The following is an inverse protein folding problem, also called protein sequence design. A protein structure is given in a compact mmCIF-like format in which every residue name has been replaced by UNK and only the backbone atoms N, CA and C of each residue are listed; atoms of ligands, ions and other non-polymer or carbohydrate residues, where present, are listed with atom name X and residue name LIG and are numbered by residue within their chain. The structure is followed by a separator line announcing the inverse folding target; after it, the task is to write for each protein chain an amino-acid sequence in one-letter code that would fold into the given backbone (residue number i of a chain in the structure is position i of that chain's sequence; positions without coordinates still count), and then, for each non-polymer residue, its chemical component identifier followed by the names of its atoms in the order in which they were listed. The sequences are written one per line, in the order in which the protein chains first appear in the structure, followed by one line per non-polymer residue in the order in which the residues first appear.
data_IF_803452033641
#
_entry.id   IF_803452033641
#
_cell.length_a   1.000
_cell.length_b   1.000
_cell.length_c   1.000
_cell.angle_alpha   90.00
_cell.angle_beta   90.00
_cell.angle_gamma   90.00
#
_symmetry.space_group_name_H-M   'P 1'
#
loop_
_entity.id
_entity.type
_entity.pdbx_description
1 polymer ?
#
# COMPACT_ATOMS: atom_id res chain seq x y z
N UNK A 1 -12.87 12.98 56.00
CA UNK A 1 -11.64 11.86 54.97
C UNK A 1 -12.04 11.60 53.74
N UNK A 2 -13.09 10.41 53.81
CA UNK A 2 -13.90 9.82 53.13
C UNK A 2 -14.32 10.06 51.46
N UNK A 3 -15.06 11.30 51.87
CA UNK A 3 -15.52 11.93 50.76
C UNK A 3 -14.71 13.07 49.84
N UNK A 4 -13.88 13.13 50.36
CA UNK A 4 -12.36 13.74 49.90
C UNK A 4 -11.58 13.15 49.14
N UNK A 5 -11.22 11.56 49.41
CA UNK A 5 -10.25 11.07 48.85
C UNK A 5 -11.45 10.42 47.31
N UNK A 6 -12.51 10.20 47.60
CA UNK A 6 -12.95 10.24 46.28
C UNK A 6 -12.77 10.68 45.61
N UNK A 7 -13.17 12.27 45.79
CA UNK A 7 -13.48 13.30 45.05
C UNK A 7 -11.63 13.41 43.97
N UNK A 8 -11.03 13.29 45.34
CA UNK A 8 -9.22 13.26 44.21
C UNK A 8 -9.33 11.85 43.55
N UNK A 9 -9.64 10.78 43.80
CA UNK A 9 -9.83 9.60 42.99
C UNK A 9 -10.61 9.89 41.31
N UNK A 10 -11.64 10.43 41.85
CA UNK A 10 -12.27 11.29 40.41
C UNK A 10 -11.59 12.19 39.54
N UNK A 11 -10.89 12.97 40.12
CA UNK A 11 -9.60 13.94 39.15
C UNK A 11 -8.94 13.54 38.84
N UNK A 12 -8.07 12.58 39.36
CA UNK A 12 -7.37 11.71 38.44
C UNK A 12 -7.46 10.94 37.70
N UNK A 13 -8.89 10.20 37.85
CA UNK A 13 -9.41 9.54 36.71
C UNK A 13 -9.52 10.45 35.57
N UNK A 14 -10.56 11.54 36.00
CA UNK A 14 -10.85 12.29 34.63
C UNK A 14 -9.20 13.48 33.95
N UNK A 15 -7.96 13.33 34.84
CA UNK A 15 -7.01 13.90 34.41
C UNK A 15 -6.53 12.80 33.55
N UNK A 16 -6.47 11.16 33.72
CA UNK A 16 -5.96 10.30 32.95
C UNK A 16 -7.40 9.52 31.57
N UNK A 17 -7.94 10.25 31.60
CA UNK A 17 -8.73 9.87 30.63
C UNK A 17 -9.00 11.63 29.34
N UNK A 18 -8.06 12.25 30.07
CA UNK A 18 -7.35 13.47 28.94
C UNK A 18 -6.36 12.59 28.28
N UNK A 19 -6.11 11.44 27.95
CA UNK A 19 -5.07 10.79 27.35
C UNK A 19 -5.13 12.04 25.84
N UNK A 20 -3.43 12.14 26.13
CA UNK A 20 -3.30 13.33 25.16
C UNK A 20 -3.48 12.47 23.73
N UNK A 21 -4.34 13.16 22.89
CA UNK A 21 -4.27 11.91 21.69
C UNK A 21 -2.68 13.29 21.14
N UNK A 22 -2.14 12.31 20.57
CA UNK A 22 -0.74 12.94 20.23
C UNK A 22 -1.17 13.74 18.99
N UNK A 23 -1.04 14.68 18.86
CA UNK A 23 -0.97 15.63 17.49
C UNK A 23 -0.05 16.01 16.92
N UNK A 24 0.35 15.35 15.78
CA UNK A 24 1.69 15.39 14.82
C UNK A 24 1.15 16.92 13.95
N UNK A 25 2.19 17.78 13.95
CA UNK A 25 2.21 18.72 13.40
C UNK A 25 3.00 18.31 11.49
N UNK A 26 2.35 18.64 11.06
CA UNK A 26 1.82 18.48 9.39
C UNK A 26 1.59 19.71 8.71
N UNK A 27 2.67 19.51 8.15
CA UNK A 27 2.97 21.42 6.82
C UNK A 27 3.21 20.46 5.36
N UNK A 28 2.92 21.06 4.45
CA UNK A 28 3.35 20.48 3.30
C UNK A 28 3.70 22.29 2.23
N UNK A 29 4.48 21.24 1.36
CA UNK A 29 5.26 22.36 -0.05
C UNK A 29 4.05 22.64 -0.65
N UNK A 30 4.18 23.73 -1.42
CA UNK A 30 3.15 24.74 -2.54
C UNK A 30 2.42 23.35 -3.18
N UNK A 31 3.68 22.24 -3.72
CA UNK A 31 3.74 21.75 -4.52
C UNK A 31 3.34 20.13 -4.47
N UNK A 32 3.45 20.05 -3.07
CA UNK A 32 2.80 18.27 -1.68
C UNK A 32 3.81 17.47 -2.25
N UNK A 33 4.86 17.90 -2.79
CA UNK A 33 6.25 16.55 -2.82
C UNK A 33 6.54 16.06 -1.56
N UNK A 34 7.24 17.26 -0.81
CA UNK A 34 7.46 17.10 0.50
C UNK A 34 6.62 18.13 1.46
N UNK A 35 6.59 17.08 2.35
CA UNK A 35 5.90 17.35 3.87
C UNK A 35 7.12 17.64 4.94
N UNK A 36 6.74 18.48 5.91
CA UNK A 36 7.34 17.93 7.58
C UNK A 36 6.45 17.82 8.59
N UNK A 37 6.73 16.82 8.66
CA UNK A 37 6.29 16.22 10.26
C UNK A 37 7.07 16.10 11.62
N UNK A 38 6.57 17.03 12.58
CA UNK A 38 6.85 16.70 13.84
C UNK A 38 8.65 17.37 13.69
N UNK A 39 8.77 18.09 12.34
CA UNK A 39 10.17 18.38 11.95
C UNK A 39 11.28 17.95 11.44
N UNK A 40 10.72 16.69 10.65
CA UNK A 40 10.83 15.62 9.91
C UNK A 40 11.02 15.95 8.61
N UNK A 41 11.18 15.87 7.40
CA UNK A 41 11.14 16.11 6.11
C UNK A 41 10.81 15.00 5.47
N UNK A 42 9.78 14.42 5.16
CA UNK A 42 9.68 13.56 4.51
C UNK A 42 8.80 13.73 2.74
N UNK A 43 9.44 13.01 1.70
CA UNK A 43 8.84 12.92 0.45
C UNK A 43 7.41 12.09 0.68
N UNK A 44 6.42 12.91 -0.51
CA UNK A 44 5.56 11.91 -0.73
C UNK A 44 5.66 11.05 -1.92
N UNK A 45 5.31 9.62 -1.76
CA UNK A 45 5.82 8.58 -2.70
C UNK A 45 4.56 8.04 -3.23
N UNK A 46 3.22 8.20 -2.81
CA UNK A 46 2.22 8.23 -3.24
C UNK A 46 1.04 7.89 -2.71
N UNK A 47 0.19 7.22 -3.43
CA UNK A 47 -1.09 7.22 -2.66
C UNK A 47 -1.59 5.18 -3.05
N UNK A 48 -2.19 5.03 -1.99
CA UNK A 48 -2.69 3.65 -2.15
C UNK A 48 -3.36 3.49 -3.34
N UNK A 49 -3.39 1.83 -3.54
CA UNK A 49 -3.31 1.65 -5.19
C UNK A 49 -1.99 1.88 -6.28
N UNK A 50 -0.96 2.81 -5.79
CA UNK A 50 0.00 3.35 -6.89
C UNK A 50 1.09 2.28 -5.85
N UNK A 51 1.36 2.53 -5.12
CA UNK A 51 2.34 2.44 -4.07
C UNK A 51 1.55 1.74 -2.56
N UNK A 52 2.33 0.94 -2.29
CA UNK A 52 2.02 0.26 -0.51
C UNK A 52 3.40 0.07 0.08
N UNK A 53 2.96 -0.05 1.27
CA UNK A 53 3.82 -0.60 2.64
C UNK A 53 3.29 -1.99 3.15
N UNK A 54 4.36 -2.74 3.19
CA UNK A 54 4.12 -3.91 3.84
C UNK A 54 5.00 -3.76 5.48
N UNK A 55 3.80 -4.07 6.53
CA UNK A 55 3.50 -4.71 7.77
C UNK A 55 2.80 -3.88 8.81
N UNK A 56 3.03 -3.57 9.96
CA UNK A 56 2.03 -3.00 11.08
C UNK A 56 1.75 -1.83 10.96
N UNK A 57 0.66 -1.07 10.47
CA UNK A 57 0.19 0.18 11.26
C UNK A 57 -0.25 0.59 12.56
N UNK A 58 1.03 0.83 12.98
CA UNK A 58 0.59 1.82 14.35
C UNK A 58 0.24 3.31 14.21
N UNK A 59 -0.76 3.41 15.21
CA UNK A 59 -1.29 5.31 15.26
C UNK A 59 -0.21 5.83 15.79
N UNK A 60 0.21 6.79 15.13
CA UNK A 60 1.26 7.72 16.31
C UNK A 60 0.12 9.11 16.47
N UNK A 61 -0.99 9.40 15.97
CA UNK A 61 -1.35 11.19 16.21
C UNK A 61 -2.18 11.48 15.02
N UNK A 62 -3.08 12.62 15.52
CA UNK A 62 -3.76 12.89 14.41
C UNK A 62 -3.51 14.39 14.18
N UNK A 63 -3.44 14.52 12.82
CA UNK A 63 -2.92 15.82 12.86
C UNK A 63 -3.60 16.66 12.61
N UNK A 64 -2.82 17.89 13.15
CA UNK A 64 -3.06 18.86 13.32
C UNK A 64 -4.19 19.95 12.98
N UNK A 65 -5.42 20.02 13.48
CA UNK A 65 -6.38 21.35 12.71
C UNK A 65 -6.92 20.03 11.54
N UNK A 66 -7.07 18.65 11.89
CA UNK A 66 -7.98 18.41 10.83
C UNK A 66 -9.62 17.96 11.83
N UNK A 67 -10.13 17.67 11.41
CA UNK A 67 -11.50 17.25 12.22
C UNK A 67 -11.48 16.01 12.44
N UNK A 68 -11.59 15.69 13.69
CA UNK A 68 -11.71 14.49 13.83
C UNK A 68 -12.66 13.42 13.19
N UNK A 69 -12.91 12.77 11.81
CA UNK A 69 -13.53 11.67 11.72
C UNK A 69 -13.91 10.33 11.90
N UNK A 70 -15.19 10.42 12.89
CA UNK A 70 -15.34 8.70 13.74
C UNK A 70 -16.35 8.20 12.10
N UNK A 71 -15.03 7.24 11.67
CA UNK A 71 -15.94 6.36 10.55
C UNK A 71 -16.11 5.37 11.41
N UNK A 72 -17.20 4.61 10.59
CA UNK A 72 -17.93 3.33 10.74
C UNK A 72 -17.61 2.28 11.95
N UNK A 73 -18.82 2.09 12.96
CA UNK A 73 -18.28 1.17 13.78
C UNK A 73 -17.72 -0.18 13.73
N UNK A 74 -17.38 -0.42 12.55
CA UNK A 74 -17.10 -1.80 12.08
C UNK A 74 -15.29 -1.25 11.68
N UNK A 75 -15.02 -0.64 11.71
CA UNK A 75 -13.21 -1.00 11.06
C UNK A 75 -12.57 0.06 12.70
N UNK A 76 -12.12 -0.68 12.73
CA UNK A 76 -10.90 0.50 13.96
C UNK A 76 -9.96 1.85 13.44
N UNK A 77 -9.95 1.63 12.35
CA UNK A 77 -8.26 2.81 11.67
C UNK A 77 -9.20 4.09 11.79
N UNK A 78 -8.44 5.04 12.85
CA UNK A 78 -8.88 5.60 13.08
C UNK A 78 -8.04 7.17 11.65
N UNK A 79 -8.89 8.09 11.50
CA UNK A 79 -8.19 9.19 10.52
C UNK A 79 -6.63 9.78 11.42
N UNK A 80 -5.76 9.71 11.07
CA UNK A 80 -4.32 10.63 11.19
C UNK A 80 -3.07 9.40 10.71
N UNK A 81 -2.27 9.98 11.14
CA UNK A 81 -0.65 9.25 10.42
C UNK A 81 -0.39 7.98 11.95
N UNK A 82 0.21 6.67 10.93
CA UNK A 82 0.49 5.74 11.76
C UNK A 82 2.04 5.35 11.03
N UNK A 83 2.42 4.92 11.46
CA UNK A 83 4.20 4.59 11.51
C UNK A 83 4.18 3.14 11.13
N UNK A 84 4.89 2.96 10.56
CA UNK A 84 4.99 1.50 9.78
C UNK A 84 6.19 0.18 9.76
N UNK A 85 5.66 -0.35 11.04
CA UNK A 85 6.55 -1.91 11.55
C UNK A 85 6.92 -1.23 12.91
N UNK A 86 6.76 0.09 13.63
CA UNK A 86 6.85 0.86 14.77
C UNK A 86 7.79 1.74 14.42
N UNK A 87 8.27 1.91 12.86
CA UNK A 87 9.48 3.33 12.50
C UNK A 87 8.72 3.89 12.11
N UNK A 88 9.26 5.23 11.97
CA UNK A 88 9.28 6.60 11.56
C UNK A 88 9.76 6.48 10.07
N UNK A 89 10.61 5.91 9.70
CA UNK A 89 11.06 5.74 8.04
C UNK A 89 9.65 5.91 7.01
N UNK A 90 8.79 5.00 7.62
CA UNK A 90 8.01 5.37 6.32
C UNK A 90 6.64 5.88 7.10
N UNK A 91 5.62 6.48 6.64
CA UNK A 91 5.02 6.87 7.27
C UNK A 91 3.70 7.01 6.62
N UNK A 92 2.31 6.72 7.09
CA UNK A 92 1.27 6.60 6.16
C UNK A 92 0.15 7.56 7.24
N UNK A 93 -0.64 8.65 6.11
CA UNK A 93 -1.46 9.49 6.55
C UNK A 93 -2.85 8.88 6.03
N UNK A 94 -4.23 8.21 6.58
CA UNK A 94 -5.10 7.67 6.06
C UNK A 94 -6.35 8.56 6.47
N UNK A 95 -7.20 8.12 5.55
CA UNK A 95 -8.03 9.27 5.48
C UNK A 95 -9.26 8.23 5.35
N UNK A 96 -9.90 8.03 6.13
CA UNK A 96 -11.31 6.80 6.23
C UNK A 96 -12.65 7.27 5.58
N UNK A 97 -12.78 8.78 5.55
CA UNK A 97 -13.69 9.15 4.84
C UNK A 97 -13.56 8.77 3.37
N UNK A 98 -12.66 8.33 2.73
CA UNK A 98 -12.43 8.51 0.85
C UNK A 98 -11.67 6.83 1.02
N UNK A 99 -11.59 6.17 1.85
CA UNK A 99 -10.75 5.09 2.03
C UNK A 99 -9.51 4.98 1.28
N UNK A 100 -8.99 6.38 1.72
CA UNK A 100 -7.40 6.48 0.94
C UNK A 100 -6.30 6.66 2.07
N UNK A 101 -4.88 6.30 1.47
CA UNK A 101 -3.81 5.86 2.24
C UNK A 101 -2.69 7.07 1.58
N UNK A 102 -1.63 8.20 2.54
CA UNK A 102 -0.82 8.79 1.85
C UNK A 102 0.01 7.91 2.25
N UNK A 103 1.20 7.91 1.52
CA UNK A 103 2.37 7.29 2.03
C UNK A 103 3.80 8.19 1.63
N UNK A 104 4.50 8.64 2.88
CA UNK A 104 5.66 9.37 3.03
C UNK A 104 6.59 8.69 3.30
N UNK A 105 8.03 8.69 2.59
CA UNK A 105 9.22 8.14 3.01
C UNK A 105 10.21 9.47 3.77
N UNK A 106 10.72 9.02 4.48
CA UNK A 106 11.87 10.17 5.28
C UNK A 106 13.17 10.39 4.08
N UNK A 107 12.88 11.95 3.59
CA UNK A 107 13.75 12.30 2.63
C UNK A 107 15.12 12.37 2.52
N UNK A 108 15.87 11.60 3.45
CA UNK A 108 17.49 11.30 3.44
C UNK A 108 17.39 10.15 3.44
N UNK A 109 16.34 9.18 3.27
CA UNK A 109 16.34 7.30 3.04
C UNK A 109 16.06 7.56 1.60
N UNK A 110 15.42 8.31 0.99
CA UNK A 110 14.84 8.29 -0.38
C UNK A 110 16.33 8.34 -1.28
N UNK A 111 16.53 7.47 -2.31
CA UNK A 111 17.73 7.49 -2.91
C UNK A 111 17.58 7.61 -4.33
N UNK A 112 16.46 7.36 -4.71
CA UNK A 112 15.91 7.43 -5.67
C UNK A 112 14.12 7.88 -5.89
N UNK A 113 13.94 8.02 -6.80
CA UNK A 113 12.43 8.31 -7.07
C UNK A 113 11.37 6.90 -7.17
N UNK A 114 10.34 7.14 -6.73
CA UNK A 114 9.47 6.02 -6.24
C UNK A 114 8.81 6.11 -7.79
N UNK A 115 8.86 4.91 -8.70
CA UNK A 115 8.49 4.92 -10.23
C UNK A 115 8.98 3.41 -10.39
N UNK A 116 8.02 2.82 -11.37
CA UNK A 116 8.07 1.50 -11.74
C UNK A 116 9.19 0.93 -12.62
N UNK A 117 10.07 2.43 -13.58
CA UNK A 117 11.22 2.20 -14.00
C UNK A 117 12.62 1.94 -12.68
N UNK A 118 12.34 2.58 -11.81
CA UNK A 118 13.28 2.71 -10.68
C UNK A 118 13.30 1.41 -9.64
N UNK A 119 12.52 0.45 -10.12
CA UNK A 119 12.44 -0.78 -9.39
C UNK A 119 13.82 -1.47 -9.48
N UNK A 120 14.83 -2.15 -8.93
CA UNK A 120 15.36 -2.73 -8.49
C UNK A 120 15.27 -4.37 -8.25
N UNK A 121 14.04 -4.97 -8.14
CA UNK A 121 13.21 -6.23 -8.55
C UNK A 121 11.91 -6.35 -8.69
N UNK A 122 11.25 -7.84 -9.18
CA UNK A 122 9.79 -7.76 -8.51
C UNK A 122 9.47 -8.87 -7.78
N UNK A 123 9.01 -8.64 -6.37
CA UNK A 123 8.90 -9.77 -5.62
C UNK A 123 6.90 -10.19 -5.79
N UNK A 124 6.81 -11.67 -5.90
CA UNK A 124 4.87 -11.68 -6.00
C UNK A 124 4.62 -12.18 -5.04
N UNK A 125 3.54 -11.21 -4.50
CA UNK A 125 2.72 -11.72 -3.62
C UNK A 125 0.97 -11.98 -4.05
N UNK A 126 0.54 -13.40 -3.81
CA UNK A 126 -0.16 -14.40 -3.59
C UNK A 126 -1.70 -13.94 -2.50
N UNK A 127 -2.92 -13.26 -3.34
CA UNK A 127 -3.65 -12.94 -2.85
C UNK A 127 -3.66 -11.51 -2.51
N UNK A 128 -4.08 -10.74 -1.88
CA UNK A 128 -4.71 -9.37 -0.97
C UNK A 128 -3.66 -8.86 -0.60
N UNK A 129 -2.76 -7.80 -0.84
CA UNK A 129 -2.32 -6.90 -0.61
C UNK A 129 -2.68 -6.14 0.71
N UNK A 130 -3.84 -6.06 1.46
CA UNK A 130 -4.58 -5.83 2.53
C UNK A 130 -4.54 -6.82 3.72
N UNK A 131 -4.47 -8.23 3.47
CA UNK A 131 -4.50 -9.34 4.41
C UNK A 131 -2.90 -9.88 4.39
N UNK A 132 -2.66 -9.30 6.00
CA UNK A 132 -1.46 -9.74 6.11
C UNK A 132 -1.25 -10.70 6.53
N UNK A 133 -2.14 -11.74 6.83
CA UNK A 133 -2.06 -13.57 7.05
C UNK A 133 -2.09 -13.97 6.09
N UNK A 134 -2.29 -13.69 5.20
CA UNK A 134 -2.22 -14.94 3.80
C UNK A 134 -1.17 -14.36 2.35
N UNK A 135 0.11 -13.27 3.06
CA UNK A 135 0.71 -12.69 1.84
C UNK A 135 2.06 -13.78 1.51
N UNK A 136 2.19 -14.33 0.92
CA UNK A 136 3.15 -15.52 0.62
C UNK A 136 4.19 -14.26 -0.16
N UNK A 137 5.04 -13.68 0.65
CA UNK A 137 5.83 -13.00 -0.79
C UNK A 137 7.15 -14.05 -1.28
N UNK A 138 7.34 -14.27 -2.77
CA UNK A 138 8.17 -15.31 -2.83
C UNK A 138 9.59 -14.79 -2.96
N UNK A 139 10.47 -15.53 -2.25
CA UNK A 139 11.55 -15.00 -2.05
C UNK A 139 12.90 -14.85 -3.06
N UNK A 140 12.43 -15.30 -4.62
CA UNK A 140 12.95 -14.84 -5.37
C UNK A 140 12.31 -14.24 -6.64
N UNK A 141 12.07 -12.93 -6.50
CA UNK A 141 11.72 -12.09 -7.15
C UNK A 141 12.76 -12.31 -8.49
N UNK A 142 12.04 -11.25 -9.53
CA UNK A 142 12.98 -11.40 -11.08
C UNK A 142 13.44 -9.85 -10.80
N UNK A 143 14.94 -10.16 -10.77
CA UNK A 143 16.03 -8.76 -11.04
C UNK A 143 16.07 -8.09 -12.23
N UNK A 144 15.82 -8.84 -13.43
CA UNK A 144 15.90 -8.84 -14.74
C UNK A 144 14.50 -7.29 -14.84
N UNK A 145 14.76 -6.53 -14.37
CA UNK A 145 13.54 -5.27 -14.04
C UNK A 145 13.20 -4.58 -15.15
N UNK A 146 14.09 -3.94 -16.06
CA UNK A 146 13.85 -3.55 -17.26
C UNK A 146 14.18 -4.85 -18.19
N UNK A 147 14.15 -5.56 -18.85
CA UNK A 147 13.86 -6.48 -19.60
C UNK A 147 11.94 -7.18 -19.42
N UNK A 148 12.10 -7.22 -17.90
CA UNK A 148 10.24 -7.62 -17.57
C UNK A 148 9.63 -6.99 -18.19
N UNK A 149 9.97 -5.40 -17.90
CA UNK A 149 9.35 -4.59 -18.00
C UNK A 149 8.63 -4.32 -19.73
N UNK A 150 9.88 -3.84 -20.64
CA UNK A 150 9.90 -3.96 -22.03
C UNK A 150 9.64 -5.14 -23.20
N UNK A 151 9.69 -6.08 -22.22
CA UNK A 151 9.06 -7.69 -23.16
C UNK A 151 7.58 -7.35 -22.67
N UNK A 152 6.88 -6.86 -21.48
CA UNK A 152 5.87 -7.07 -21.09
C UNK A 152 4.93 -5.84 -21.82
N UNK A 153 5.67 -4.62 -21.58
CA UNK A 153 4.95 -3.42 -22.94
C UNK A 153 5.09 -3.69 -23.87
N UNK A 154 5.79 -4.19 -24.45
CA UNK A 154 6.04 -4.30 -25.97
C UNK A 154 5.14 -5.76 -26.49
N UNK A 155 4.26 -6.30 -25.27
CA UNK A 155 3.86 -7.93 -25.96
C UNK A 155 2.02 -7.31 -25.92
N UNK A 156 1.41 -8.62 -26.09
CA UNK A 156 -0.11 -8.57 -26.51
C UNK A 156 -0.73 -7.83 -25.72
N UNK A 157 -1.67 -7.27 -25.92
CA UNK A 157 -2.70 -6.38 -24.76
C UNK A 157 -3.54 -7.94 -24.33
N UNK A 158 -4.35 -7.88 -23.52
CA UNK A 158 -5.12 -9.24 -22.71
C UNK A 158 -6.39 -8.66 -23.41
N UNK A 159 -6.96 -7.78 -23.80
CA UNK A 159 -8.01 -7.74 -25.03
C UNK A 159 -8.07 -8.31 -26.10
N UNK A 160 -6.80 -7.95 -26.68
CA UNK A 160 -6.17 -7.96 -28.28
C UNK A 160 -5.93 -9.85 -28.28
N UNK A 161 -5.35 -10.32 -27.06
CA UNK A 161 -5.52 -11.86 -27.08
C UNK A 161 -6.74 -12.20 -26.91
N UNK A 162 -7.73 -12.01 -26.39
CA UNK A 162 -8.87 -12.60 -26.69
C UNK A 162 -9.27 -13.38 -25.28
N UNK A 163 -8.52 -12.80 -23.87
CA UNK A 163 -8.45 -13.85 -22.37
C UNK A 163 -9.58 -13.49 -21.96
N UNK A 164 -10.25 -12.55 -21.89
CA UNK A 164 -11.66 -13.04 -21.65
C UNK A 164 -12.42 -13.14 -22.52
N UNK A 165 -12.76 -13.88 -23.86
CA UNK A 165 -13.00 -14.86 -24.75
C UNK A 165 -13.18 -16.44 -24.21
N UNK A 166 -12.12 -16.67 -22.92
CA UNK A 166 -11.12 -17.96 -22.19
C UNK A 166 -12.40 -18.38 -21.10
N UNK A 167 -13.05 -16.85 -20.38
CA UNK A 167 -13.80 -16.89 -19.62
C UNK A 167 -15.23 -16.52 -19.40
N UNK A 168 -15.85 -16.35 -20.92
CA UNK A 168 -16.82 -15.81 -20.59
C UNK A 168 -18.14 -16.68 -20.97
N UNK A 169 -19.24 -16.40 -19.87
CA UNK A 169 -20.26 -17.33 -20.17
C UNK A 169 -21.03 -17.06 -21.28
N UNK A 170 -21.84 -17.89 -22.13
CA UNK A 170 -23.29 -17.54 -22.68
C UNK A 170 -23.66 -16.01 -22.47
N UNK A 171 -23.84 -16.01 -21.33
CA UNK A 171 -24.99 -14.96 -20.41
C UNK A 171 -24.03 -13.75 -20.53
N UNK A 172 -22.93 -13.65 -20.91
CA UNK A 172 -22.08 -12.57 -20.75
C UNK A 172 -21.04 -12.04 -19.69
N UNK A 173 -21.32 -13.19 -19.09
CA UNK A 173 -20.70 -12.71 -17.58
C UNK A 173 -19.35 -13.17 -17.55
N UNK A 174 -18.04 -12.96 -16.74
CA UNK A 174 -17.07 -13.53 -16.79
C UNK A 174 -17.09 -14.20 -15.80
N UNK A 175 -16.31 -15.50 -15.53
CA UNK A 175 -16.18 -17.16 -14.52
C UNK A 175 -14.73 -17.10 -14.81
N UNK A 176 -14.40 -17.10 -13.40
CA UNK A 176 -12.89 -17.48 -13.32
C UNK A 176 -11.90 -16.29 -13.63
N UNK A 177 -12.48 -15.39 -13.54
CA UNK A 177 -11.39 -14.05 -13.99
C UNK A 177 -11.88 -13.43 -12.80
N UNK A 178 -10.23 -13.26 -12.15
CA UNK A 178 -9.86 -12.63 -10.71
C UNK A 178 -8.66 -12.14 -10.49
N UNK A 179 -8.45 -11.46 -9.41
CA UNK A 179 -7.50 -11.10 -9.14
C UNK A 179 -6.24 -12.23 -8.18
N UNK A 180 -5.07 -12.60 -9.19
CA UNK A 180 -4.92 -13.88 -8.37
C UNK A 180 -3.35 -13.26 -7.36
N UNK A 181 -2.57 -11.93 -7.76
CA UNK A 181 -2.13 -11.44 -6.83
C UNK A 181 -1.30 -10.29 -7.69
N UNK A 182 0.07 -9.80 -6.56
CA UNK A 182 0.52 -8.79 -7.20
C UNK A 182 1.95 -9.08 -7.75
N UNK A 183 2.67 -8.38 -8.56
CA UNK A 183 3.87 -8.42 -8.90
C UNK A 183 4.18 -6.76 -7.92
N UNK A 184 4.83 -7.05 -7.25
CA UNK A 184 5.16 -6.10 -5.99
C UNK A 184 7.13 -5.30 -6.62
N UNK A 185 6.88 -4.22 -7.42
CA UNK A 185 8.07 -3.78 -7.62
C UNK A 185 8.93 -3.27 -6.64
N UNK A 186 10.10 -3.63 -6.05
CA UNK A 186 10.71 -3.06 -5.19
C UNK A 186 11.71 -1.95 -5.01
N UNK A 187 11.74 -0.72 -4.86
CA UNK A 187 12.50 0.23 -5.24
C UNK A 187 13.91 0.61 -4.31
N UNK A 188 14.16 -0.07 -3.13
CA UNK A 188 15.21 -0.21 -2.60
C UNK A 188 14.82 -0.94 -1.47
N UNK A 189 16.14 -1.91 -0.84
CA UNK A 189 15.71 -2.88 -0.08
C UNK A 189 15.43 -2.39 1.42
N UNK A 190 16.18 -1.61 2.20
CA UNK A 190 15.97 -0.62 3.33
C UNK A 190 14.92 0.28 3.37
N UNK A 191 13.59 0.56 2.16
CA UNK A 191 12.73 1.22 2.70
C UNK A 191 11.70 0.11 2.08
N UNK A 192 10.69 0.10 3.15
CA UNK A 192 9.44 -0.84 2.97
C UNK A 192 7.98 -0.64 2.08
N UNK A 193 8.61 0.11 0.75
CA UNK A 193 8.13 0.39 -0.21
C UNK A 193 7.93 -0.50 -1.51
N UNK A 194 6.63 -0.33 -1.91
CA UNK A 194 6.00 -1.24 -3.06
C UNK A 194 5.62 -0.75 -4.18
N UNK A 195 6.00 -0.87 -5.45
CA UNK A 195 4.80 -0.29 -6.41
C UNK A 195 4.01 -1.69 -6.95
N UNK A 196 2.77 -2.07 -6.33
CA UNK A 196 1.79 -3.34 -6.58
C UNK A 196 1.14 -3.02 -7.86
N UNK A 197 1.49 -3.90 -8.91
CA UNK A 197 1.21 -4.04 -10.26
C UNK A 197 0.11 -5.13 -10.27
N UNK A 198 -0.95 -5.21 -10.62
CA UNK A 198 -2.07 -6.23 -10.29
C UNK A 198 -1.88 -7.26 -11.26
N UNK A 199 -1.56 -8.52 -10.48
CA UNK A 199 -1.79 -9.62 -11.47
C UNK A 199 -3.21 -10.69 -11.41
N UNK A 200 -3.53 -10.83 -12.91
CA UNK A 200 -4.95 -11.68 -13.12
C UNK A 200 -4.95 -12.92 -13.64
N UNK A 201 -5.69 -13.54 -12.80
CA UNK A 201 -6.17 -15.33 -13.70
C UNK A 201 -7.16 -15.69 -14.92
N UNK A 202 -6.82 -16.01 -15.37
CA UNK A 202 -8.16 -16.51 -16.10
C UNK A 202 -8.34 -17.90 -16.41
N UNK A 203 -8.81 -18.82 -15.18
CA UNK A 203 -9.28 -20.13 -15.48
C UNK A 203 -8.15 -21.03 -14.97
N UNK A 204 -6.63 -20.26 -14.30
CA UNK A 204 -5.95 -20.33 -13.99
C UNK A 204 -4.91 -21.06 -15.12
N UNK A 205 -5.08 -20.61 -16.28
CA UNK A 205 -4.22 -21.02 -17.75
C UNK A 205 -3.58 -20.01 -18.47
N UNK A 206 -4.46 -18.70 -18.39
CA UNK A 206 -3.72 -17.99 -18.81
C UNK A 206 -3.53 -16.56 -17.57
N UNK A 207 -2.72 -15.56 -17.60
CA UNK A 207 -2.07 -14.21 -16.61
C UNK A 207 -2.09 -13.41 -17.51
N UNK A 208 -2.53 -12.04 -16.50
CA UNK A 208 -2.13 -10.97 -17.38
C UNK A 208 -1.46 -9.65 -16.23
N UNK A 209 -1.15 -9.17 -16.39
CA UNK A 209 -0.30 -8.07 -15.88
C UNK A 209 -1.29 -6.56 -16.08
N UNK A 210 -1.49 -5.58 -15.06
CA UNK A 210 -1.73 -4.44 -15.40
C UNK A 210 -0.51 -2.93 -14.82
N UNK A 211 -0.17 -2.38 -16.17
CA UNK A 211 0.67 -1.85 -16.15
C UNK A 211 0.23 -0.72 -16.66
N UNK A 212 0.59 0.68 -15.64
CA UNK A 212 0.38 2.15 -16.36
C UNK A 212 -1.29 2.09 -16.64
N UNK A 213 -2.60 1.69 -16.01
CA UNK A 213 -3.82 0.99 -16.56
C UNK A 213 -3.71 0.21 -17.93
N UNK A 214 -2.88 -0.45 -18.56
CA UNK A 214 -2.89 -0.83 -19.54
C UNK A 214 -2.49 -2.52 -19.18
N UNK A 215 -3.75 -3.49 -19.76
CA UNK A 215 -3.09 -4.97 -19.36
C UNK A 215 -2.46 -5.47 -19.81
N UNK A 216 -1.59 -6.25 -20.24
CA UNK A 216 -1.18 -7.24 -20.61
C UNK A 216 -0.69 -8.96 -20.75
N UNK A 217 -0.01 -9.39 -21.55
CA UNK A 217 -0.81 -10.75 -21.39
C UNK A 217 0.45 -11.21 -20.64
N UNK A 218 1.06 -11.89 -19.71
CA UNK A 218 2.29 -12.45 -19.45
C UNK A 218 2.19 -14.20 -20.00
N UNK A 219 3.87 -13.99 -20.41
CA UNK A 219 3.97 -15.22 -21.10
C UNK A 219 4.60 -16.64 -20.05
N UNK A 220 4.35 -17.40 -20.29
CA UNK A 220 4.40 -18.40 -20.38
C UNK A 220 6.31 -18.28 -18.76
N UNK A 221 7.42 -17.39 -20.00
CA UNK A 221 8.44 -17.52 -18.95
C UNK A 221 8.37 -16.88 -17.54
N UNK A 222 7.50 -15.24 -18.16
CA UNK A 222 7.21 -14.79 -17.12
C UNK A 222 6.26 -15.18 -15.62
N UNK A 223 5.50 -15.98 -16.52
CA UNK A 223 4.54 -16.62 -15.06
C UNK A 223 5.36 -17.94 -13.96
N UNK A 224 6.20 -18.36 -14.84
CA UNK A 224 7.49 -18.83 -14.11
C UNK A 224 8.46 -18.71 -13.60
N UNK A 225 8.92 -17.18 -13.60
CA UNK A 225 9.37 -16.72 -12.97
C UNK A 225 9.45 -15.85 -12.11
N UNK A 226 7.80 -15.47 -11.96
CA UNK A 226 7.25 -14.44 -11.03
C UNK A 226 6.03 -15.22 -9.88
N UNK A 227 5.49 -16.53 -10.52
CA UNK A 227 4.52 -17.32 -9.56
C UNK A 227 4.69 -17.75 -9.14
N UNK A 228 5.77 -18.99 -10.22
CA UNK A 228 5.75 -20.08 -10.02
C UNK A 228 7.65 -20.73 -8.56
N UNK A 229 7.95 -19.74 -9.22
CA UNK A 229 9.48 -19.65 -8.25
C UNK A 229 9.41 -19.63 -6.84
#
# INVERSE_FOLDING_TARGET
MKKIFVIFICLVVIFSFSACTNKVEFTETEDKTIVTIDGTEYTFVGNEGRVWCFGEWKFIGHVKGEKKTFVHLTNKVKTGMYSVNGSQDVLVRYFPDNEFAAMYVKSELLKTEVTIDNCIRFDFVKGSLFNSDETIISKNGITECEDFLNEIKSGQKAKDAGLYDLVKQPDGMLKNCYVYGYACGVIQDDVNIVIPLQVMSFDDKAYSIIIDDIEYVLTQEWVDKLINN
#
